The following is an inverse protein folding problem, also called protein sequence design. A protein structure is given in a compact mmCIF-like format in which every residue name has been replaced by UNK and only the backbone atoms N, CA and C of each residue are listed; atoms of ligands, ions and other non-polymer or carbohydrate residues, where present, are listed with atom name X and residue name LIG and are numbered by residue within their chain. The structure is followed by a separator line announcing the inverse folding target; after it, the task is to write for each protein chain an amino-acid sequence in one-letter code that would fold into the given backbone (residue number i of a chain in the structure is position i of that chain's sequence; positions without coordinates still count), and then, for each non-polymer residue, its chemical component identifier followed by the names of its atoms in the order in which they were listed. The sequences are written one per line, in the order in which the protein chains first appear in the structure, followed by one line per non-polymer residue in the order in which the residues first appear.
data_IF_972207376148
#
_entry.id   IF_972207376148
#
_cell.length_a   1.000
_cell.length_b   1.000
_cell.length_c   1.000
_cell.angle_alpha   90.00
_cell.angle_beta   90.00
_cell.angle_gamma   90.00
#
_symmetry.space_group_name_H-M   'P 1'
#
loop_
_entity.id
_entity.type
_entity.pdbx_description
1 polymer ?
#
# COMPACT_ATOMS: atom_id res chain seq x y z
N UNK A 1 -6.43 -17.83 -29.55
CA UNK A 1 -6.67 -17.19 -28.37
C UNK A 1 -5.14 -16.03 -28.06
N UNK A 2 -5.54 -14.91 -28.71
CA UNK A 2 -4.05 -14.46 -28.40
C UNK A 2 -3.57 -13.67 -26.85
N UNK A 3 -2.71 -15.03 -26.06
CA UNK A 3 -2.16 -15.10 -25.11
C UNK A 3 -1.48 -13.29 -24.96
N UNK A 4 -1.70 -12.00 -24.32
CA UNK A 4 -1.23 -11.00 -24.20
C UNK A 4 0.27 -11.38 -23.35
N UNK A 5 1.31 -11.20 -23.88
CA UNK A 5 2.70 -11.56 -22.93
C UNK A 5 2.38 -10.12 -22.32
N UNK A 6 2.59 -9.82 -20.87
CA UNK A 6 3.18 -8.85 -20.24
C UNK A 6 4.47 -8.91 -20.49
N UNK A 7 4.84 -7.41 -20.68
CA UNK A 7 6.24 -6.65 -20.47
C UNK A 7 7.03 -7.14 -19.41
N UNK A 8 8.20 -8.11 -19.93
CA UNK A 8 9.11 -8.83 -18.91
C UNK A 8 9.84 -7.49 -17.81
N UNK A 9 9.63 -7.38 -16.63
CA UNK A 9 10.45 -6.79 -16.07
C UNK A 9 11.17 -7.81 -15.11
N UNK A 10 12.20 -7.19 -14.11
CA UNK A 10 13.13 -8.31 -13.49
C UNK A 10 12.76 -7.85 -12.31
N UNK A 11 12.62 -8.49 -11.04
CA UNK A 11 12.21 -8.41 -9.77
C UNK A 11 12.85 -7.47 -8.50
N UNK A 12 12.78 -6.66 -8.27
CA UNK A 12 13.28 -5.76 -7.11
C UNK A 12 13.54 -6.30 -5.75
N UNK A 13 14.50 -6.18 -5.13
CA UNK A 13 15.19 -6.62 -3.93
C UNK A 13 14.63 -5.42 -3.04
N UNK A 14 14.93 -4.01 -3.23
CA UNK A 14 14.94 -3.29 -3.18
C UNK A 14 13.20 -2.88 -2.50
N UNK A 15 12.12 -3.06 -3.55
CA UNK A 15 11.23 -3.08 -3.56
C UNK A 15 10.61 -4.35 -2.78
N UNK A 16 10.79 -5.23 -2.35
CA UNK A 16 10.75 -6.34 -1.76
C UNK A 16 11.05 -6.02 -0.12
N UNK A 17 12.12 -5.61 -0.05
CA UNK A 17 12.23 -4.79 1.12
C UNK A 17 11.72 -3.80 1.74
N UNK A 18 11.11 -3.10 1.55
CA UNK A 18 10.12 -2.06 1.81
C UNK A 18 8.95 -2.48 1.84
N UNK A 19 8.85 -3.19 1.12
CA UNK A 19 7.25 -4.21 1.56
C UNK A 19 7.06 -5.14 2.37
N UNK A 20 8.25 -5.74 3.21
CA UNK A 20 8.50 -6.18 4.01
C UNK A 20 8.43 -5.78 5.62
N UNK A 21 9.31 -4.34 4.94
CA UNK A 21 8.84 -2.94 6.23
C UNK A 21 7.37 -3.00 6.30
N UNK A 22 6.84 -2.63 5.14
CA UNK A 22 5.45 -2.25 5.43
C UNK A 22 4.70 -3.00 6.08
N UNK A 23 4.61 -4.17 5.77
CA UNK A 23 3.73 -5.48 6.77
C UNK A 23 3.71 -4.93 8.63
N UNK A 24 5.28 -4.98 8.65
CA UNK A 24 5.16 -4.66 9.97
C UNK A 24 4.72 -3.51 10.64
N UNK A 25 4.98 -2.29 10.04
CA UNK A 25 4.03 -0.83 10.08
C UNK A 25 2.53 -1.10 9.69
N UNK A 26 2.28 -1.88 8.89
CA UNK A 26 0.91 -2.70 8.98
C UNK A 26 0.24 -3.03 9.79
N UNK A 27 0.92 -3.88 10.36
CA UNK A 27 0.01 -4.41 11.60
C UNK A 27 0.27 -3.99 12.74
N UNK A 28 1.72 -2.94 13.13
CA UNK A 28 1.64 -1.76 13.90
C UNK A 28 0.56 -0.77 13.88
N UNK A 29 0.25 -0.06 12.92
CA UNK A 29 -1.19 0.63 12.57
C UNK A 29 -2.42 0.18 12.75
N UNK A 30 -2.32 -0.96 12.13
CA UNK A 30 -3.83 -1.95 12.94
C UNK A 30 -3.84 -2.23 14.42
N UNK A 31 -2.88 -2.83 14.97
CA UNK A 31 -2.89 -3.24 16.44
C UNK A 31 -3.21 -1.24 17.21
N UNK A 32 -2.62 -0.52 16.89
CA UNK A 32 -2.70 0.81 17.45
C UNK A 32 -4.29 1.53 16.96
N UNK A 33 -4.46 1.76 16.15
CA UNK A 33 -5.82 1.98 15.83
C UNK A 33 -6.74 1.40 16.17
N UNK A 34 -7.15 -0.10 16.07
CA UNK A 34 -7.88 -0.71 16.50
C UNK A 34 -8.15 -0.56 18.27
N UNK A 35 -6.71 -0.46 18.93
CA UNK A 35 -7.01 -0.34 20.58
C UNK A 35 -7.53 1.55 20.87
N UNK A 36 -7.01 2.39 19.66
CA UNK A 36 -7.95 3.53 19.77
C UNK A 36 -9.48 3.16 19.46
N UNK A 37 -10.00 2.35 18.59
CA UNK A 37 -11.26 2.44 18.54
C UNK A 37 -12.08 1.67 19.80
N UNK A 38 -11.24 0.74 20.04
CA UNK A 38 -12.02 -0.17 21.47
C UNK A 38 -11.60 0.72 22.62
N UNK A 39 -11.29 1.51 22.95
CA UNK A 39 -10.99 2.78 24.33
C UNK A 39 -12.18 3.98 23.71
N UNK A 40 -12.17 4.24 22.32
CA UNK A 40 -13.52 5.32 21.78
C UNK A 40 -14.49 4.53 21.47
N UNK A 41 -15.14 2.96 21.55
CA UNK A 41 -16.33 2.65 21.25
C UNK A 41 -17.66 3.16 22.19
N UNK A 42 -17.58 3.53 23.58
CA UNK A 42 -18.88 4.30 23.96
C UNK A 42 -18.95 5.79 23.18
N UNK A 43 -17.72 6.29 22.73
CA UNK A 43 -18.43 7.33 21.74
C UNK A 43 -18.71 7.40 20.30
N UNK A 44 -18.33 6.13 20.29
CA UNK A 44 -18.41 6.06 18.39
C UNK A 44 -19.69 5.33 17.58
N UNK A 45 -21.06 5.88 18.70
CA UNK A 45 -22.04 5.77 18.21
C UNK A 45 -23.20 6.60 17.01
N UNK A 46 -22.36 7.33 17.13
CA UNK A 46 -22.49 8.37 16.26
C UNK A 46 -22.42 7.78 14.33
N UNK A 47 -22.84 9.16 13.47
CA UNK A 47 -22.73 8.40 11.93
C UNK A 47 -21.58 8.72 11.79
N UNK A 48 -20.53 9.29 12.18
CA UNK A 48 -18.78 9.74 12.21
C UNK A 48 -18.51 8.28 12.75
N UNK A 49 -18.76 8.11 14.07
CA UNK A 49 -17.82 7.22 14.61
C UNK A 49 -18.16 5.76 13.74
N UNK A 50 -19.34 5.36 12.85
CA UNK A 50 -19.79 4.31 12.31
C UNK A 50 -18.69 3.85 10.84
N UNK A 51 -18.43 5.70 10.22
CA UNK A 51 -17.44 5.92 9.63
C UNK A 51 -16.44 5.50 9.76
N UNK A 52 -15.73 5.86 10.53
CA UNK A 52 -14.27 5.44 11.53
C UNK A 52 -14.16 4.22 11.35
N UNK A 53 -15.23 3.23 12.10
CA UNK A 53 -14.73 2.26 11.97
C UNK A 53 -15.27 0.95 10.89
N UNK A 54 -15.92 1.61 10.07
CA UNK A 54 -15.96 0.68 8.14
C UNK A 54 -14.55 1.49 7.26
N UNK A 55 -14.20 2.57 7.93
CA UNK A 55 -12.86 2.69 7.07
C UNK A 55 -11.48 1.92 7.18
N UNK A 56 -11.55 2.01 8.91
CA UNK A 56 -10.47 1.20 9.56
C UNK A 56 -10.48 -0.14 9.03
N UNK A 57 -12.02 -0.78 8.68
CA UNK A 57 -12.11 -2.73 8.77
C UNK A 57 -11.48 -2.63 6.73
N UNK A 58 -12.14 -1.54 6.13
CA UNK A 58 -11.87 -1.73 4.64
C UNK A 58 -10.19 -1.08 4.69
N UNK A 59 -9.41 0.16 5.02
CA UNK A 59 -8.14 0.07 5.13
C UNK A 59 -7.60 -1.39 5.77
N UNK A 60 -7.73 -2.11 6.81
CA UNK A 60 -7.14 -3.20 6.77
C UNK A 60 -6.84 -4.38 5.31
N UNK A 61 -8.22 -4.56 5.20
CA UNK A 61 -8.64 -5.52 4.28
C UNK A 61 -7.76 -4.72 2.83
N UNK A 62 -7.95 -3.56 2.43
CA UNK A 62 -7.20 -2.57 1.50
C UNK A 62 -6.08 -3.38 1.67
N UNK A 63 -4.99 -3.09 2.84
CA UNK A 63 -3.62 -3.06 2.98
C UNK A 63 -2.91 -4.41 2.61
N UNK A 64 -3.99 -5.45 3.01
CA UNK A 64 -3.59 -6.98 3.38
C UNK A 64 -3.54 -7.28 1.52
N UNK A 65 -4.72 -6.89 1.22
CA UNK A 65 -4.39 -7.33 -0.13
C UNK A 65 -3.74 -6.11 -1.32
N UNK A 66 -3.10 -4.96 -0.86
CA UNK A 66 -2.44 -4.36 -1.48
C UNK A 66 -0.95 -4.85 -1.71
N UNK A 67 -0.89 -5.34 -0.35
CA UNK A 67 0.57 -5.58 -0.02
C UNK A 67 0.68 -7.30 -0.68
N UNK A 68 -0.09 -8.17 -0.23
CA UNK A 68 -0.36 -9.27 -1.34
C UNK A 68 0.30 -9.11 -2.57
N UNK A 69 -0.30 -8.20 -3.36
CA UNK A 69 -0.30 -7.97 -4.66
C UNK A 69 0.85 -7.56 -5.02
N UNK A 70 1.66 -6.14 -4.22
CA UNK A 70 2.71 -6.54 -4.80
C UNK A 70 3.97 -7.34 -4.55
N UNK A 71 3.62 -8.10 -3.54
CA UNK A 71 4.67 -9.44 -3.31
C UNK A 71 4.65 -10.03 -4.65
N UNK A 72 3.17 -10.61 -5.19
CA UNK A 72 3.26 -11.52 -5.95
C UNK A 72 3.78 -10.83 -7.56
N UNK A 73 3.33 -10.04 -7.76
CA UNK A 73 3.49 -8.73 -8.89
C UNK A 73 5.09 -8.95 -8.57
N UNK A 74 5.91 -8.15 -8.10
CA UNK A 74 7.31 -8.66 -8.05
C UNK A 74 8.03 -9.37 -8.09
N UNK A 75 7.44 -10.98 -7.18
CA UNK A 75 8.19 -11.98 -7.58
C UNK A 75 7.89 -12.64 -8.65
N UNK A 76 6.44 -12.97 -9.24
CA UNK A 76 6.76 -13.58 -10.29
C UNK A 76 6.41 -12.61 -11.93
N UNK A 77 7.47 -11.58 -11.45
CA UNK A 77 7.54 -10.46 -12.60
C UNK A 77 5.65 -10.33 -13.33
N UNK A 78 4.77 -10.32 -12.45
CA UNK A 78 3.44 -10.11 -13.17
C UNK A 78 3.00 -8.80 -12.70
N UNK A 79 3.33 -7.70 -14.26
CA UNK A 79 3.42 -6.37 -14.27
C UNK A 79 1.65 -5.85 -14.07
N UNK A 80 0.83 -6.74 -14.30
CA UNK A 80 -0.77 -6.49 -13.85
C UNK A 80 -1.18 -6.53 -12.34
N UNK A 81 0.19 -7.66 -11.52
CA UNK A 81 -0.52 -7.44 -10.22
C UNK A 81 0.12 -6.63 -9.76
N UNK A 82 1.89 -6.05 -9.81
CA UNK A 82 2.40 -4.88 -9.54
C UNK A 82 1.64 -3.54 -9.74
N UNK A 83 0.71 -3.20 -10.92
CA UNK A 83 -0.23 -2.07 -11.26
C UNK A 83 -1.12 -1.92 -9.87
N UNK A 84 -1.27 -3.07 -9.72
CA UNK A 84 -2.82 -3.26 -8.56
C UNK A 84 -2.25 -2.88 -7.69
N UNK A 85 -1.21 -3.46 -7.37
CA UNK A 85 -0.67 -2.45 -6.04
C UNK A 85 -0.02 -1.45 -5.84
N UNK A 86 0.06 -0.56 -7.39
CA UNK A 86 1.08 0.63 -7.55
C UNK A 86 -1.14 1.61 -7.16
N UNK A 87 -1.63 1.54 -8.00
CA UNK A 87 -2.75 1.71 -7.65
C UNK A 87 -3.89 1.87 -6.68
N UNK A 88 -3.67 0.62 -5.65
CA UNK A 88 -4.55 0.82 -4.32
C UNK A 88 -3.78 1.82 -3.18
N UNK A 89 -2.26 1.49 -3.60
CA UNK A 89 -1.16 2.06 -2.79
C UNK A 89 -1.80 4.27 -2.73
N UNK A 90 -2.33 4.93 -3.73
CA UNK A 90 -2.80 6.48 -3.62
C UNK A 90 -4.03 6.28 -3.67
N UNK A 91 -5.25 5.21 -4.59
CA UNK A 91 -6.70 5.72 -4.80
C UNK A 91 -7.33 4.92 -2.96
N UNK A 92 -6.42 4.19 -2.88
CA UNK A 92 -7.61 3.76 -1.76
C UNK A 92 -7.24 3.58 -0.49
N UNK A 93 -5.43 3.19 0.25
CA UNK A 93 -4.78 3.10 1.11
C UNK A 93 -4.34 4.82 1.65
N UNK A 94 -3.88 5.88 0.90
CA UNK A 94 -3.85 7.07 1.27
C UNK A 94 -4.51 7.87 1.46
N UNK A 95 -6.12 7.83 1.09
CA UNK A 95 -7.28 8.66 1.36
C UNK A 95 -8.06 7.90 2.98
N UNK A 96 -7.73 6.23 2.95
CA UNK A 96 -7.96 6.01 3.91
C UNK A 96 -7.29 6.38 5.28
N UNK A 97 -5.98 5.82 5.41
CA UNK A 97 -4.97 6.28 6.29
C UNK A 97 -5.18 7.86 6.61
N UNK A 98 -5.82 8.70 5.60
CA UNK A 98 -5.73 10.57 6.07
C UNK A 98 -7.17 10.69 6.63
N UNK A 99 -7.73 10.12 6.18
CA UNK A 99 -9.30 10.21 7.05
C UNK A 99 -9.07 9.65 8.65
N UNK A 100 -8.87 8.55 9.04
CA UNK A 100 -8.42 7.99 9.79
C UNK A 100 -7.35 8.67 11.25
N UNK A 101 -6.62 9.53 10.51
CA UNK A 101 -5.22 10.03 11.05
C UNK A 101 -6.44 11.46 11.80
N UNK A 102 -6.98 12.23 11.17
CA UNK A 102 -8.00 13.36 10.66
C UNK A 102 -8.98 12.93 11.82
N UNK A 103 -9.73 12.06 12.13
CA UNK A 103 -10.47 11.39 12.89
C UNK A 103 -9.96 11.61 14.18
N UNK A 104 -8.75 11.16 14.54
CA UNK A 104 -8.37 10.62 15.79
C UNK A 104 -7.85 11.58 16.02
N UNK A 105 -8.66 11.93 17.96
CA UNK A 105 -8.12 12.95 18.69
C UNK A 105 -7.50 12.44 19.96
N UNK A 106 -7.41 11.34 20.67
CA UNK A 106 -6.12 10.93 21.20
C UNK A 106 -5.51 10.19 20.53
N UNK A 107 -4.07 9.51 21.45
CA UNK A 107 -3.25 8.89 20.51
C UNK A 107 -2.40 10.14 19.25
N UNK A 108 -2.90 11.17 19.30
CA UNK A 108 -2.51 11.94 18.15
C UNK A 108 -1.22 11.81 17.34
N UNK A 109 -0.35 11.54 18.12
CA UNK A 109 1.26 11.66 18.19
C UNK A 109 1.81 10.29 17.75
N UNK A 110 0.69 9.77 18.36
CA UNK A 110 1.66 8.24 18.20
C UNK A 110 1.28 7.41 16.64
N UNK A 111 -0.19 7.71 16.97
CA UNK A 111 -0.79 7.79 15.30
C UNK A 111 -0.72 8.50 13.98
N UNK A 112 0.00 10.03 14.93
CA UNK A 112 0.77 10.32 13.65
C UNK A 112 2.38 9.73 13.00
N UNK A 113 2.79 9.49 13.99
CA UNK A 113 3.99 8.93 13.60
C UNK A 113 4.34 7.60 12.68
N UNK A 114 3.16 6.85 13.09
CA UNK A 114 2.79 5.84 12.57
C UNK A 114 2.38 5.61 10.98
N UNK A 115 1.97 6.39 11.08
CA UNK A 115 0.80 6.93 9.45
C UNK A 115 2.19 8.27 8.74
N UNK A 116 3.01 8.78 9.34
CA UNK A 116 3.71 9.59 8.28
C UNK A 116 5.00 8.27 8.02
N UNK A 117 5.10 7.40 9.18
CA UNK A 117 6.60 6.02 8.80
C UNK A 117 5.42 5.52 7.57
N UNK A 118 3.97 5.11 7.64
CA UNK A 118 3.95 4.23 6.59
C UNK A 118 3.77 5.31 5.20
N UNK A 119 3.15 6.24 4.93
CA UNK A 119 3.09 6.90 3.89
C UNK A 119 4.29 7.32 3.43
N UNK A 120 5.54 6.91 4.17
CA UNK A 120 6.83 7.50 3.84
C UNK A 120 7.29 5.84 2.79
N UNK A 121 6.82 5.01 3.59
CA UNK A 121 7.57 3.88 3.26
C UNK A 121 6.44 3.43 1.51
N UNK A 122 5.11 3.92 1.80
CA UNK A 122 4.39 3.85 0.45
C UNK A 122 4.63 4.94 -0.61
N UNK A 123 5.38 6.09 -0.29
CA UNK A 123 5.91 6.50 -1.34
C UNK A 123 7.14 6.41 -2.20
N UNK A 124 7.56 5.45 -1.36
CA UNK A 124 9.60 5.40 -1.68
C UNK A 124 8.89 3.61 -2.57
N UNK A 125 8.00 2.49 -2.06
CA UNK A 125 7.14 1.73 -2.46
C UNK A 125 6.79 2.42 -4.49
N UNK A 126 5.93 3.17 -4.16
CA UNK A 126 5.36 3.58 -4.95
C UNK A 126 6.18 4.30 -6.56
N UNK A 127 7.39 5.11 -5.83
CA UNK A 127 8.32 5.36 -6.59
C UNK A 127 9.21 4.64 -7.61
N UNK A 128 9.87 3.44 -6.63
CA UNK A 128 10.21 2.45 -7.11
C UNK A 128 9.60 1.50 -8.10
N UNK A 129 8.12 1.14 -8.01
CA UNK A 129 7.54 0.44 -8.65
C UNK A 129 7.07 1.07 -10.17
N UNK A 130 6.89 2.51 -9.88
CA UNK A 130 6.98 3.26 -11.12
C UNK A 130 8.24 3.05 -11.90
N UNK A 131 9.41 3.18 -11.01
CA UNK A 131 10.71 3.26 -11.41
C UNK A 131 10.90 2.13 -12.97
N UNK A 132 10.17 1.35 -12.02
CA UNK A 132 10.60 -0.49 -12.30
C UNK A 132 9.57 -0.90 -13.56
N UNK A 133 7.99 -0.66 -13.64
CA UNK A 133 7.31 -0.21 -15.13
C UNK A 133 7.55 0.62 -15.79
N UNK A 134 8.33 1.46 -15.94
CA UNK A 134 8.32 2.26 -16.22
C UNK A 134 8.94 2.11 -17.76
N UNK A 135 8.59 1.96 -19.13
CA UNK A 135 9.11 1.40 -20.23
C UNK A 135 10.44 1.79 -20.58
N UNK A 136 11.72 1.16 -20.80
CA UNK A 136 12.72 1.08 -20.92
C UNK A 136 12.74 0.86 -22.37
N UNK A 137 13.51 2.04 -23.16
CA UNK A 137 13.56 1.49 -24.53
C UNK A 137 14.01 0.50 -24.96
N UNK A 138 13.88 -0.27 -26.07
CA UNK A 138 14.27 -1.44 -26.27
C UNK A 138 15.85 -1.13 -27.31
N UNK A 139 17.17 -1.34 -26.59
CA UNK A 139 18.06 -0.71 -27.95
C UNK A 139 18.06 -2.27 -28.96
N UNK A 140 18.01 -1.50 -29.75
CA UNK A 140 17.95 -2.38 -31.09
C UNK A 140 19.04 -3.03 -31.18
N UNK A 141 19.09 -3.94 -30.51
CA UNK A 141 20.09 -5.03 -31.54
C UNK A 141 20.64 -5.23 -32.81
N UNK A 142 21.51 -4.03 -33.06
CA UNK A 142 21.80 -4.33 -34.59
C UNK A 142 22.44 -5.49 -34.50
N UNK A 143 22.17 -6.51 -34.95
CA UNK A 143 22.19 -7.90 -35.59
C UNK A 143 23.04 -6.98 -37.10
N UNK A 144 24.46 -7.13 -36.89
CA UNK A 144 25.22 -6.93 -38.54
C UNK A 144 25.08 -8.41 -38.80
N UNK A 145 24.71 -7.72 -39.73
CA UNK A 145 24.76 -9.31 -41.03
C UNK A 145 26.12 -9.39 -41.66
#
# INVERSE_FOLDING_TARGET
MNSIREAPYRPSLALQILMFCNVYLSISWNIVYGVYILYKLPDLYDIHGICVIIAYLIGSLAELYRLRMGYKGNLQSRPGDLCTFLILSPLVELPIIIFLLLSAKEFTTLLLVIAVATLSIMSLEFLIGVVLLWPKAEKTVLVKK
#
